data_IF_947806372136
#
_entry.id   IF_947806372136
#
_cell.length_a   1.000
_cell.length_b   1.000
_cell.length_c   1.000
_cell.angle_alpha   90.00
_cell.angle_beta   90.00
_cell.angle_gamma   90.00
#
_symmetry.space_group_name_H-M   'P 1'
#
loop_
_entity.id
_entity.type
_entity.pdbx_description
1 polymer ?
#
# COMPACT_ATOMS: atom_id res chain seq x y z
N UNK A 1 18.26 6.06 30.01
CA UNK A 1 17.20 6.91 30.18
C UNK A 1 17.15 7.86 31.74
N UNK A 2 18.13 6.93 32.56
CA UNK A 2 18.45 7.78 34.02
C UNK A 2 19.27 9.52 33.33
N UNK A 3 20.16 9.17 32.73
CA UNK A 3 20.83 10.37 32.03
C UNK A 3 19.77 11.52 31.11
N UNK A 4 18.64 10.74 30.54
CA UNK A 4 17.73 12.05 29.50
C UNK A 4 16.67 12.50 30.62
N UNK A 5 16.38 11.76 31.69
CA UNK A 5 14.90 12.46 32.12
C UNK A 5 15.52 12.07 33.92
N UNK A 6 16.87 13.15 34.45
CA UNK A 6 17.34 12.86 35.64
C UNK A 6 16.43 13.29 37.12
N UNK A 7 15.17 13.70 36.48
CA UNK A 7 14.08 14.56 37.15
C UNK A 7 12.82 14.06 37.81
N UNK A 8 12.50 13.07 36.83
CA UNK A 8 11.55 11.89 36.89
C UNK A 8 12.18 10.55 37.23
N UNK A 9 10.74 9.80 37.96
CA UNK A 9 11.05 8.89 38.72
C UNK A 9 11.02 7.78 37.91
N UNK A 10 12.06 6.41 38.65
CA UNK A 10 11.88 5.62 37.45
C UNK A 10 10.70 4.73 36.96
N UNK A 11 9.80 4.76 37.97
CA UNK A 11 8.31 4.24 37.11
C UNK A 11 8.19 4.89 35.96
N UNK A 12 7.93 6.61 36.49
CA UNK A 12 7.33 7.05 34.99
C UNK A 12 8.34 6.99 33.28
N UNK A 13 10.00 6.80 34.16
CA UNK A 13 10.72 6.49 32.75
C UNK A 13 10.38 5.31 31.93
N UNK A 14 9.80 4.19 33.16
CA UNK A 14 9.37 2.94 32.29
C UNK A 14 8.55 3.08 31.64
N UNK A 15 7.12 3.72 32.12
CA UNK A 15 6.00 3.98 31.80
C UNK A 15 6.36 4.48 30.34
N UNK A 16 6.87 5.85 30.54
CA UNK A 16 6.89 6.32 28.88
C UNK A 16 7.81 5.49 27.80
N UNK A 17 8.54 4.70 28.19
CA UNK A 17 9.41 3.64 27.26
C UNK A 17 8.64 2.60 26.51
N UNK A 18 7.67 2.20 27.67
CA UNK A 18 6.74 1.13 27.12
C UNK A 18 5.59 1.71 26.07
N UNK A 19 4.72 3.03 26.84
CA UNK A 19 4.14 4.13 25.97
C UNK A 19 4.54 4.39 24.67
N UNK A 20 5.98 4.51 24.12
CA UNK A 20 6.66 4.38 22.81
C UNK A 20 7.23 3.37 22.57
N UNK A 21 7.54 2.64 22.96
CA UNK A 21 7.18 0.82 22.15
C UNK A 21 6.13 0.64 21.64
N UNK A 22 4.93 0.50 22.42
CA UNK A 22 3.84 -0.26 22.22
C UNK A 22 3.24 1.37 20.54
N UNK A 23 3.53 2.16 21.08
CA UNK A 23 3.45 3.63 20.18
C UNK A 23 4.07 2.99 18.61
N UNK A 24 5.13 2.96 18.62
CA UNK A 24 6.28 2.41 17.49
C UNK A 24 5.82 1.02 16.80
N UNK A 25 5.43 0.23 17.57
CA UNK A 25 5.19 -1.18 16.96
C UNK A 25 3.56 -0.97 16.03
N UNK A 26 2.69 -0.33 16.90
CA UNK A 26 1.62 -0.40 16.68
C UNK A 26 2.06 0.47 14.85
N UNK A 27 3.05 2.04 14.90
CA UNK A 27 3.47 2.77 13.54
C UNK A 27 4.00 1.74 12.54
N UNK A 28 4.36 0.51 13.70
CA UNK A 28 5.21 -0.34 12.22
C UNK A 28 4.00 -0.95 11.65
N UNK A 29 3.54 -1.82 12.47
CA UNK A 29 2.53 -2.43 11.95
C UNK A 29 1.51 -2.06 10.98
N UNK A 30 1.31 -1.02 11.17
CA UNK A 30 0.17 -0.13 9.82
C UNK A 30 1.01 0.09 8.90
N UNK A 31 2.32 0.83 9.21
CA UNK A 31 3.26 0.66 7.85
C UNK A 31 3.15 -0.76 7.18
N UNK A 32 3.50 -1.63 7.60
CA UNK A 32 3.31 -3.13 6.90
C UNK A 32 2.15 -3.37 6.45
N UNK A 33 0.92 -3.08 6.67
CA UNK A 33 -0.53 -3.37 6.69
C UNK A 33 -0.66 -2.04 5.49
N UNK A 34 -0.16 -1.15 5.02
CA UNK A 34 -0.28 0.12 4.45
C UNK A 34 0.59 -0.70 2.97
N UNK A 35 1.71 -0.81 2.77
CA UNK A 35 2.53 -1.09 1.75
C UNK A 35 2.44 -2.06 0.84
N UNK A 36 1.74 -2.94 1.01
CA UNK A 36 1.17 -3.53 -0.50
C UNK A 36 0.10 -2.61 -1.01
N UNK A 37 -0.65 -1.62 -0.72
CA UNK A 37 -1.26 -0.60 -1.21
C UNK A 37 -0.58 0.10 -2.24
N UNK A 38 0.07 1.05 -1.06
CA UNK A 38 1.44 1.40 -2.00
C UNK A 38 1.88 1.09 -3.50
N UNK A 39 2.23 -0.09 -2.84
CA UNK A 39 3.36 -0.90 -4.56
C UNK A 39 1.72 -1.44 -5.58
N UNK A 40 0.75 -1.69 -4.96
CA UNK A 40 -0.52 -1.89 -5.93
C UNK A 40 -0.48 -0.62 -6.87
N UNK A 41 -0.55 0.36 -6.48
CA UNK A 41 -0.61 1.55 -6.91
C UNK A 41 0.32 1.97 -7.97
N UNK A 42 1.84 1.53 -7.59
CA UNK A 42 2.63 1.92 -8.31
C UNK A 42 3.32 1.18 -9.20
N UNK A 43 2.66 -0.44 -9.18
CA UNK A 43 2.63 -1.46 -10.28
C UNK A 43 1.72 -1.10 -11.59
N UNK A 44 0.48 -0.35 -10.70
CA UNK A 44 -0.73 0.14 -11.88
C UNK A 44 -0.13 1.09 -12.56
N UNK A 45 -0.16 1.94 -12.12
CA UNK A 45 0.44 3.44 -12.73
C UNK A 45 1.75 2.80 -13.75
N UNK A 46 2.78 2.20 -13.54
CA UNK A 46 3.60 1.57 -14.26
C UNK A 46 2.86 0.67 -15.63
N UNK A 47 2.18 -0.30 -15.33
CA UNK A 47 1.42 -0.58 -16.00
C UNK A 47 1.04 0.18 -17.26
N UNK A 48 -0.26 1.22 -16.99
CA UNK A 48 -0.51 2.61 -17.65
C UNK A 48 0.74 2.84 -18.32
N UNK A 49 2.13 3.02 -17.68
CA UNK A 49 2.63 3.96 -18.81
C UNK A 49 3.56 3.65 -19.83
N UNK A 50 3.29 2.07 -19.53
CA UNK A 50 4.22 1.50 -20.57
C UNK A 50 3.36 0.32 -21.58
N UNK A 51 1.97 0.85 -21.33
CA UNK A 51 0.44 0.31 -22.28
C UNK A 51 0.98 1.12 -23.56
N UNK A 52 0.89 0.53 -24.31
CA UNK A 52 0.86 0.89 -25.81
C UNK A 52 -0.07 1.91 -26.11
N UNK A 53 -1.64 1.94 -25.73
CA UNK A 53 -2.57 2.41 -25.86
C UNK A 53 -2.92 4.02 -24.58
N UNK A 54 -1.90 4.22 -23.83
CA UNK A 54 -2.05 4.58 -22.51
C UNK A 54 -2.75 5.92 -22.66
N UNK A 55 -2.84 6.70 -23.65
CA UNK A 55 -3.63 8.20 -24.06
C UNK A 55 -5.36 7.63 -23.95
N UNK A 56 -5.62 6.51 -24.03
CA UNK A 56 -6.74 6.21 -24.08
C UNK A 56 -7.36 5.32 -22.78
N UNK A 57 -6.48 5.33 -22.12
CA UNK A 57 -6.55 4.80 -20.49
C UNK A 57 -7.54 5.51 -19.63
N UNK A 58 -8.58 5.31 -19.19
CA UNK A 58 -9.58 6.10 -18.36
C UNK A 58 -9.21 5.84 -17.27
N UNK A 59 -9.81 6.47 -16.04
CA UNK A 59 -9.26 6.10 -14.60
C UNK A 59 -10.94 5.66 -14.62
N UNK A 60 -10.90 5.02 -13.55
CA UNK A 60 -12.67 4.48 -13.50
C UNK A 60 -12.84 5.45 -11.56
N UNK A 61 -14.19 5.36 -11.60
CA UNK A 61 -14.58 6.22 -10.11
C UNK A 61 -13.98 5.34 -9.15
N UNK A 62 -13.52 3.79 -8.88
CA UNK A 62 -13.61 2.78 -7.53
C UNK A 62 -11.87 3.42 -7.64
N UNK A 63 -10.93 3.55 -8.76
CA UNK A 63 -9.46 3.86 -8.73
C UNK A 63 -9.30 5.00 -8.27
N UNK A 64 -10.53 6.17 -8.35
CA UNK A 64 -10.01 7.69 -7.95
C UNK A 64 -10.48 7.26 -6.57
N UNK A 65 -11.41 6.51 -6.09
CA UNK A 65 -11.47 6.79 -5.00
C UNK A 65 -10.57 5.95 -3.84
N UNK A 66 -9.89 4.87 -4.34
CA UNK A 66 -8.66 3.89 -3.97
C UNK A 66 -7.61 5.02 -3.77
N UNK A 67 -7.19 5.86 -4.76
CA UNK A 67 -5.79 6.38 -4.61
C UNK A 67 -6.22 7.61 -3.71
N UNK A 68 -7.55 8.15 -3.51
CA UNK A 68 -7.95 9.35 -2.67
C UNK A 68 -7.86 8.97 -1.44
N UNK A 69 -8.16 7.62 -0.72
CA UNK A 69 -8.38 6.60 0.62
C UNK A 69 -6.64 6.57 0.43
N UNK A 70 -6.24 6.28 -0.43
CA UNK A 70 -4.28 6.49 -0.33
C UNK A 70 -3.62 7.12 0.24
N UNK A 71 -3.38 8.17 -0.63
CA UNK A 71 -3.09 9.56 -0.12
C UNK A 71 -3.65 9.83 1.35
N UNK A 72 -5.10 10.13 1.86
CA UNK A 72 -5.48 10.28 3.21
C UNK A 72 -4.44 8.91 4.46
N UNK A 73 -3.95 8.25 3.70
CA UNK A 73 -3.25 7.17 4.75
C UNK A 73 -1.98 7.66 4.87
N UNK A 74 -1.40 7.97 3.75
CA UNK A 74 0.29 8.61 3.86
C UNK A 74 0.40 9.87 4.63
N UNK A 75 -0.62 10.46 4.47
CA UNK A 75 -0.97 11.77 5.35
C UNK A 75 -1.14 11.52 6.54
N UNK A 76 -1.77 10.46 7.15
CA UNK A 76 -2.07 10.19 8.16
C UNK A 76 -0.30 9.72 8.66
N UNK A 77 0.31 8.65 7.98
CA UNK A 77 1.31 7.79 8.64
C UNK A 77 2.59 8.79 8.50
N UNK A 78 2.22 10.31 8.27
CA UNK A 78 2.93 11.22 8.08
C UNK A 78 3.11 12.25 9.50
N UNK A 79 1.47 12.08 9.86
CA UNK A 79 1.31 13.50 11.00
C UNK A 79 1.81 13.06 12.41
N UNK A 80 1.26 11.71 12.64
CA UNK A 80 1.75 11.06 13.41
C UNK A 80 1.71 11.68 15.02
N UNK A 81 0.51 12.61 15.05
CA UNK A 81 0.20 13.02 16.22
C UNK A 81 -1.17 12.30 16.67
N UNK A 82 -0.82 11.12 17.56
CA UNK A 82 -2.40 10.02 18.04
C UNK A 82 -3.24 9.96 16.75
N UNK A 83 -2.99 9.38 16.18
CA UNK A 83 -3.93 8.96 14.87
C UNK A 83 -4.62 7.13 15.81
N UNK A 84 -6.03 7.29 16.39
CA UNK A 84 -6.01 6.18 16.66
C UNK A 84 -6.37 4.92 16.03
N UNK A 85 -5.95 3.91 16.24
CA UNK A 85 -6.03 2.80 15.80
C UNK A 85 -6.87 2.22 15.01
N UNK A 86 -8.45 2.96 15.34
CA UNK A 86 -9.56 2.77 14.86
C UNK A 86 -10.06 3.14 13.51
N UNK A 87 -9.02 4.94 13.79
CA UNK A 87 -9.53 5.29 12.01
C UNK A 87 -8.71 4.67 11.47
N UNK A 88 -7.49 4.06 11.56
CA UNK A 88 -6.59 3.55 10.58
C UNK A 88 -7.13 2.24 10.39
N UNK A 89 -7.21 1.01 10.89
CA UNK A 89 -8.42 0.18 10.47
C UNK A 89 -9.39 0.18 9.70
N UNK A 90 -10.29 1.32 10.14
CA UNK A 90 -11.23 1.53 9.35
C UNK A 90 -10.58 1.68 7.86
N UNK A 91 -9.82 2.86 7.51
CA UNK A 91 -9.39 2.95 6.60
C UNK A 91 -8.85 1.85 5.81
N UNK A 92 -7.58 1.02 6.23
CA UNK A 92 -7.04 -0.13 5.63
C UNK A 92 -8.27 -0.62 5.05
N UNK A 93 -9.36 -1.25 6.11
CA UNK A 93 -10.74 -1.85 5.61
C UNK A 93 -11.13 -0.89 4.59
N UNK A 94 -11.48 0.14 4.12
CA UNK A 94 -11.76 1.06 3.21
C UNK A 94 -10.97 0.69 1.98
N UNK A 95 -9.70 0.37 1.94
CA UNK A 95 -9.17 0.18 1.20
C UNK A 95 -9.48 -1.23 -0.21
N UNK A 96 -9.73 -2.11 1.00
CA UNK A 96 -10.12 -3.62 0.83
C UNK A 96 -11.25 -3.82 -0.29
N UNK A 97 -12.35 -2.45 0.36
CA UNK A 97 -13.72 -2.55 -0.78
C UNK A 97 -13.75 -2.22 -2.11
N UNK A 98 -12.63 -1.84 -2.83
CA UNK A 98 -12.19 -0.77 -3.59
C UNK A 98 -11.43 -1.97 -4.86
N UNK A 99 -11.14 -2.76 -4.16
CA UNK A 99 -10.47 -4.13 -4.70
C UNK A 99 -10.64 -5.12 -5.06
N UNK A 100 -10.77 -6.18 -5.99
CA UNK A 100 -11.21 -7.42 -6.41
C UNK A 100 -10.30 -8.48 -5.51
N UNK A 101 -11.06 -9.87 -5.02
CA UNK A 101 -10.23 -11.07 -4.51
C UNK A 101 -9.09 -11.34 -4.93
N UNK A 102 -9.01 -11.20 -6.60
CA UNK A 102 -7.64 -11.38 -7.30
C UNK A 102 -6.70 -10.59 -6.67
N UNK A 103 -6.67 -9.06 -6.65
CA UNK A 103 -6.00 -8.40 -5.90
C UNK A 103 -5.27 -8.84 -4.46
N UNK A 104 -6.12 -9.22 -3.80
CA UNK A 104 -6.19 -9.67 -2.12
C UNK A 104 -5.07 -10.84 -2.61
N UNK A 105 -5.65 -12.09 -3.21
CA UNK A 105 -4.77 -12.93 -3.40
C UNK A 105 -3.44 -12.21 -3.63
N UNK A 106 -2.93 -11.28 -4.40
CA UNK A 106 -1.54 -11.02 -5.06
C UNK A 106 -0.77 -10.25 -4.09
N UNK A 107 -1.83 -9.63 -3.28
CA UNK A 107 -0.89 -8.53 -1.56
C UNK A 107 -0.38 -10.03 -0.78
N UNK A 108 -1.11 -10.77 -0.36
CA UNK A 108 -0.89 -11.77 0.43
C UNK A 108 0.37 -12.79 -0.23
N UNK A 109 0.77 -12.59 -0.99
CA UNK A 109 1.85 -13.41 -1.66
C UNK A 109 2.97 -12.44 -1.93
N UNK A 110 3.08 -11.04 -2.00
CA UNK A 110 4.05 -10.08 -2.49
C UNK A 110 4.11 -9.74 -3.25
N UNK A 111 3.39 -9.48 -4.37
CA UNK A 111 3.67 -10.32 -5.73
C UNK A 111 3.97 -8.67 -6.44
N UNK A 112 3.21 -7.75 -6.27
CA UNK A 112 3.39 -6.32 -6.10
C UNK A 112 4.66 -5.93 -5.83
N UNK A 113 5.28 -6.35 -4.93
CA UNK A 113 6.94 -5.82 -4.99
C UNK A 113 7.35 -6.27 -5.91
N UNK A 114 7.68 -7.93 -5.80
CA UNK A 114 7.92 -8.39 -7.15
C UNK A 114 8.05 -7.85 -8.42
N UNK A 115 7.07 -7.43 -8.95
CA UNK A 115 6.63 -6.52 -9.67
C UNK A 115 7.18 -5.44 -10.41
N UNK A 116 7.09 -4.60 -9.08
CA UNK A 116 8.16 -3.68 -8.53
C UNK A 116 9.54 -3.05 -8.53
N UNK A 117 10.11 -4.78 -8.37
CA UNK A 117 11.36 -4.69 -9.09
C UNK A 117 12.25 -5.31 -10.31
N UNK A 118 10.92 -6.03 -10.46
CA UNK A 118 10.83 -6.68 -12.32
C UNK A 118 10.61 -5.62 -13.04
N UNK A 119 10.87 -4.56 -13.33
CA UNK A 119 10.17 -3.79 -14.36
C UNK A 119 10.63 -3.67 -15.82
N UNK A 120 11.49 -4.45 -16.14
CA UNK A 120 11.75 -5.18 -17.97
C UNK A 120 10.73 -5.84 -17.71
N UNK A 121 10.29 -7.38 -17.00
CA UNK A 121 9.20 -7.98 -16.99
C UNK A 121 7.73 -7.75 -17.32
N UNK A 122 7.64 -6.66 -16.34
CA UNK A 122 6.78 -6.00 -16.31
C UNK A 122 6.13 -4.80 -17.63
N UNK A 123 7.03 -4.48 -18.36
CA UNK A 123 7.06 -3.47 -19.17
C UNK A 123 6.92 -4.74 -20.27
N UNK A 124 7.38 -5.58 -20.57
CA UNK A 124 7.09 -6.88 -21.07
C UNK A 124 5.51 -7.08 -20.92
N UNK A 125 5.47 -7.10 -20.25
CA UNK A 125 3.74 -8.00 -20.08
C UNK A 125 2.80 -6.46 -20.31
N UNK A 126 2.89 -5.66 -19.80
CA UNK A 126 2.38 -4.05 -20.45
C UNK A 126 1.96 -3.84 -21.68
N UNK A 127 3.00 -3.87 -22.55
CA UNK A 127 3.42 -3.99 -24.15
C UNK A 127 2.54 -4.88 -24.82
N UNK A 128 2.68 -6.25 -24.63
CA UNK A 128 1.96 -7.30 -25.12
C UNK A 128 0.76 -7.41 -25.18
N UNK A 129 0.35 -7.84 -26.72
CA UNK A 129 -1.19 -7.83 -26.78
C UNK A 129 -2.13 -8.81 -26.07
N UNK A 130 -1.26 -10.29 -25.74
CA UNK A 130 -1.47 -11.17 -25.22
C UNK A 130 -1.74 -10.80 -23.85
N UNK A 131 -1.49 -10.15 -23.10
CA UNK A 131 -1.57 -9.87 -21.75
C UNK A 131 -2.73 -8.79 -21.35
N UNK A 132 -2.64 -7.85 -22.33
CA UNK A 132 -3.02 -6.41 -21.87
C UNK A 132 -4.77 -6.08 -23.02
N UNK A 133 -5.01 -7.44 -24.04
CA UNK A 133 -5.98 -7.06 -24.22
C UNK A 133 -6.86 -8.74 -23.88
N UNK A 134 -7.99 -8.53 -23.37
CA UNK A 134 -8.83 -10.02 -22.68
C UNK A 134 -9.23 -10.55 -23.73
N UNK A 135 -9.35 -10.40 -25.12
CA UNK A 135 -9.72 -11.43 -26.08
C UNK A 135 -8.44 -11.69 -26.96
N UNK A 136 -7.17 -11.81 -26.57
CA UNK A 136 -5.56 -12.12 -27.49
C UNK A 136 -4.98 -12.97 -25.52
N UNK A 137 -5.77 -12.95 -24.16
CA UNK A 137 -5.20 -13.55 -23.09
C UNK A 137 -6.02 -14.42 -22.96
N UNK A 138 -7.21 -14.79 -23.44
CA UNK A 138 -8.18 -15.86 -23.59
C UNK A 138 -7.41 -16.86 -24.85
N UNK A 139 -6.81 -16.57 -25.80
CA UNK A 139 -6.57 -17.21 -26.73
C UNK A 139 -4.79 -17.55 -26.15
N UNK A 140 -4.26 -17.43 -25.34
CA UNK A 140 -2.91 -17.11 -24.78
C UNK A 140 -2.92 -18.85 -23.91
N UNK A 141 -3.77 -19.20 -23.36
CA UNK A 141 -4.11 -20.56 -22.32
C UNK A 141 -4.77 -21.10 -23.04
N UNK A 142 -4.98 -21.38 -24.18
CA UNK A 142 -5.21 -22.37 -24.81
C UNK A 142 -4.59 -22.80 -25.53
#
# INVERSE_FOLDING_TARGET
>A
MSYLFPEHSEEWRKQIVSDLEEKLKTEIDLREKFQPWIELKKVTEQMKEYHPRKDKINEDEKWKEYVKVLVQMEELTRTSEDISDEQTSQRCNACTTYIGEGAKSCMAIGLFDVLNRCKDQLKILAENQNFNDETHFENTLN
#
